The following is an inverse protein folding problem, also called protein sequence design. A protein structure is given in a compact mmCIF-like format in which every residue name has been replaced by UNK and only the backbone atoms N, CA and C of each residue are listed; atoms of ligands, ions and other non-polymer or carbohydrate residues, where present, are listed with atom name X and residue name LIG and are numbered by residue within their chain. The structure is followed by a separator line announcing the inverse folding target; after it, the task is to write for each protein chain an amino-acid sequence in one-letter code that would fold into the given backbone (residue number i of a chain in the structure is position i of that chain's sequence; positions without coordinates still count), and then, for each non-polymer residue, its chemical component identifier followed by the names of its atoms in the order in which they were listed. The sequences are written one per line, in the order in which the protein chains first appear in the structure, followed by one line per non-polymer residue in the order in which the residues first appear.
data_IF_136614057463
#
_entry.id   IF_136614057463
#
_cell.length_a   1.000
_cell.length_b   1.000
_cell.length_c   1.000
_cell.angle_alpha   90.00
_cell.angle_beta   90.00
_cell.angle_gamma   90.00
#
_symmetry.space_group_name_H-M   'P 1'
#
loop_
_entity.id
_entity.type
_entity.pdbx_description
1 polymer ?
2 non-polymer ?
3 non-polymer ?
4 non-polymer ?
5 non-polymer ?
6 water ?
#
# COMPACT_ATOMS: atom_id res chain seq x y z
N UNK A 20 26.40 18.40 4.72
CA UNK A 20 25.09 18.24 5.34
C UNK A 20 24.13 19.35 4.87
N UNK A 21 23.04 18.96 4.19
CA UNK A 21 22.05 19.89 3.63
C UNK A 21 20.78 19.99 4.50
N UNK A 22 20.08 21.15 4.43
CA UNK A 22 18.86 21.40 5.20
C UNK A 22 17.66 21.85 4.36
N UNK A 23 16.48 21.91 5.01
CA UNK A 23 15.19 22.30 4.46
C UNK A 23 14.39 23.07 5.50
N UNK A 24 13.50 23.94 5.01
CA UNK A 24 12.58 24.69 5.85
C UNK A 24 11.15 24.30 5.51
N UNK A 25 10.35 23.95 6.54
CA UNK A 25 8.94 23.61 6.35
C UNK A 25 8.15 24.38 7.39
N UNK A 26 7.34 25.36 6.94
CA UNK A 26 6.49 26.22 7.77
C UNK A 26 7.29 26.86 8.94
N UNK A 27 8.46 27.42 8.59
CA UNK A 27 9.34 28.08 9.54
C UNK A 27 10.26 27.17 10.33
N UNK A 28 9.98 25.86 10.36
CA UNK A 28 10.76 24.85 11.07
C UNK A 28 11.89 24.32 10.18
N UNK A 29 13.09 24.20 10.76
CA UNK A 29 14.29 23.74 10.05
C UNK A 29 14.50 22.22 10.22
N UNK A 30 14.85 21.54 9.11
CA UNK A 30 15.10 20.09 9.06
C UNK A 30 16.40 19.80 8.37
N UNK A 31 17.27 19.01 9.01
CA UNK A 31 18.53 18.61 8.40
C UNK A 31 18.35 17.26 7.72
N UNK A 32 18.74 17.18 6.43
CA UNK A 32 18.63 15.97 5.61
C UNK A 32 19.67 14.95 6.05
N UNK A 33 19.24 13.73 6.39
CA UNK A 33 20.14 12.65 6.79
C UNK A 33 20.52 11.81 5.58
N UNK A 34 19.52 11.39 4.79
CA UNK A 34 19.67 10.59 3.57
C UNK A 34 18.39 10.62 2.73
N UNK A 35 18.50 10.22 1.45
CA UNK A 35 17.37 10.11 0.56
C UNK A 35 16.89 8.66 0.63
N UNK A 36 15.61 8.45 1.02
CA UNK A 36 14.99 7.13 1.16
C UNK A 36 14.54 6.61 -0.22
N UNK A 37 13.77 7.44 -0.93
CA UNK A 37 13.23 7.08 -2.23
C UNK A 37 13.11 8.22 -3.21
N UNK A 38 12.77 7.89 -4.46
CA UNK A 38 12.59 8.82 -5.58
C UNK A 38 11.53 8.31 -6.55
N UNK A 39 10.42 9.03 -6.64
CA UNK A 39 9.29 8.70 -7.51
C UNK A 39 9.10 9.68 -8.64
N UNK A 40 7.84 9.88 -9.04
CA UNK A 40 7.45 10.78 -10.12
C UNK A 40 7.54 12.24 -9.72
N UNK A 41 8.65 12.93 -10.14
CA UNK A 41 9.00 14.34 -9.83
C UNK A 41 9.13 14.56 -8.30
N UNK A 42 9.28 13.44 -7.58
CA UNK A 42 9.32 13.36 -6.13
C UNK A 42 10.57 12.70 -5.55
N UNK A 43 10.90 13.08 -4.30
CA UNK A 43 12.00 12.55 -3.50
C UNK A 43 11.51 12.44 -2.04
N UNK A 44 11.90 11.36 -1.34
CA UNK A 44 11.58 11.17 0.08
C UNK A 44 12.90 11.19 0.82
N UNK A 45 13.02 12.07 1.81
CA UNK A 45 14.22 12.17 2.62
C UNK A 45 13.98 11.80 4.07
N UNK A 46 15.01 11.24 4.72
CA UNK A 46 15.01 10.96 6.15
C UNK A 46 15.63 12.21 6.75
N UNK A 47 14.93 12.86 7.68
CA UNK A 47 15.38 14.16 8.23
C UNK A 47 15.32 14.23 9.76
N UNK A 48 16.01 15.24 10.32
CA UNK A 48 15.98 15.54 11.75
C UNK A 48 15.45 16.95 11.94
N UNK A 49 14.53 17.15 12.89
CA UNK A 49 14.00 18.47 13.25
C UNK A 49 14.92 19.18 14.30
N UNK A 50 14.51 20.39 14.76
CA UNK A 50 15.22 21.21 15.76
C UNK A 50 15.42 20.49 17.11
N UNK A 51 14.48 19.59 17.47
CA UNK A 51 14.48 18.81 18.72
C UNK A 51 15.13 17.42 18.52
N UNK A 52 15.81 17.21 17.37
CA UNK A 52 16.53 15.99 16.97
C UNK A 52 15.60 14.76 16.79
N UNK A 53 14.31 15.01 16.50
CA UNK A 53 13.30 13.98 16.20
C UNK A 53 13.37 13.65 14.73
N UNK A 54 13.27 12.36 14.41
CA UNK A 54 13.35 11.82 13.06
C UNK A 54 11.98 11.88 12.35
N UNK A 55 11.98 12.36 11.08
CA UNK A 55 10.80 12.45 10.22
C UNK A 55 11.18 12.03 8.81
N UNK A 56 10.18 11.83 7.98
CA UNK A 56 10.36 11.58 6.56
C UNK A 56 9.79 12.80 5.86
N UNK A 57 10.54 13.44 4.97
CA UNK A 57 10.00 14.58 4.23
C UNK A 57 9.80 14.16 2.80
N UNK A 58 8.57 14.26 2.31
CA UNK A 58 8.30 14.01 0.91
C UNK A 58 8.35 15.37 0.15
N UNK A 59 9.28 15.49 -0.79
CA UNK A 59 9.42 16.66 -1.64
C UNK A 59 8.79 16.35 -3.02
N UNK A 60 7.93 17.26 -3.49
CA UNK A 60 7.27 17.14 -4.78
C UNK A 60 7.57 18.41 -5.59
N UNK A 61 8.17 18.22 -6.76
CA UNK A 61 8.51 19.30 -7.68
C UNK A 61 7.29 19.61 -8.56
N UNK A 62 6.75 20.85 -8.48
CA UNK A 62 5.55 21.20 -9.24
C UNK A 62 5.82 21.92 -10.57
N UNK A 63 7.10 22.06 -10.99
CA UNK A 63 7.52 22.77 -12.22
C UNK A 63 6.82 22.31 -13.50
N UNK A 64 6.79 21.00 -13.77
CA UNK A 64 6.21 20.42 -14.98
C UNK A 64 4.79 19.83 -14.79
N UNK A 65 4.17 20.04 -13.62
CA UNK A 65 2.84 19.53 -13.29
C UNK A 65 1.72 20.42 -13.83
N UNK A 66 0.73 19.78 -14.51
CA UNK A 66 -0.46 20.45 -15.07
C UNK A 66 -1.59 20.47 -14.03
N UNK A 67 -2.71 21.17 -14.32
CA UNK A 67 -3.84 21.33 -13.41
C UNK A 67 -4.48 20.03 -12.91
N UNK A 68 -4.62 18.99 -13.76
CA UNK A 68 -5.21 17.73 -13.31
C UNK A 68 -4.25 16.99 -12.36
N UNK A 69 -2.91 17.05 -12.63
CA UNK A 69 -1.87 16.48 -11.76
C UNK A 69 -1.87 17.21 -10.40
N UNK A 70 -1.97 18.57 -10.42
CA UNK A 70 -2.02 19.41 -9.22
C UNK A 70 -3.24 19.10 -8.36
N UNK A 71 -4.42 18.97 -9.02
CA UNK A 71 -5.68 18.61 -8.37
C UNK A 71 -5.61 17.20 -7.78
N UNK A 72 -4.93 16.25 -8.47
CA UNK A 72 -4.74 14.89 -7.94
C UNK A 72 -3.84 14.89 -6.68
N UNK A 73 -2.86 15.81 -6.64
CA UNK A 73 -1.92 15.98 -5.52
C UNK A 73 -2.61 16.61 -4.30
N UNK A 74 -3.38 17.69 -4.53
CA UNK A 74 -4.14 18.43 -3.51
C UNK A 74 -5.19 17.51 -2.86
N UNK A 75 -5.90 16.74 -3.71
CA UNK A 75 -6.94 15.82 -3.31
C UNK A 75 -6.39 14.69 -2.42
N UNK A 76 -5.23 14.12 -2.76
CA UNK A 76 -4.60 13.11 -1.95
C UNK A 76 -4.12 13.68 -0.61
N UNK A 77 -3.59 14.93 -0.61
CA UNK A 77 -3.11 15.56 0.62
C UNK A 77 -4.29 15.75 1.58
N UNK A 78 -5.43 16.26 1.07
CA UNK A 78 -6.64 16.50 1.86
C UNK A 78 -7.17 15.22 2.48
N UNK A 79 -7.18 14.11 1.71
CA UNK A 79 -7.64 12.81 2.22
C UNK A 79 -6.70 12.26 3.26
N UNK A 80 -5.37 12.37 3.03
CA UNK A 80 -4.35 11.97 3.97
C UNK A 80 -4.50 12.73 5.28
N UNK A 81 -4.63 14.06 5.18
CA UNK A 81 -4.82 14.96 6.31
C UNK A 81 -6.08 14.58 7.13
N UNK A 82 -7.24 14.38 6.46
CA UNK A 82 -8.49 13.97 7.09
C UNK A 82 -8.46 12.55 7.71
N UNK A 83 -7.96 11.56 6.95
CA UNK A 83 -8.03 10.16 7.34
C UNK A 83 -7.05 9.70 8.42
N UNK A 84 -6.09 10.54 8.78
CA UNK A 84 -5.14 10.10 9.80
C UNK A 84 -5.76 10.10 11.21
N UNK A 85 -6.85 10.86 11.41
CA UNK A 85 -7.60 10.92 12.66
C UNK A 85 -8.44 9.65 12.87
N UNK A 86 -8.79 8.94 11.77
CA UNK A 86 -9.66 7.75 11.76
C UNK A 86 -8.93 6.45 11.99
N UNK A 87 -7.64 6.37 11.58
CA UNK A 87 -6.89 5.13 11.84
C UNK A 87 -5.41 5.40 12.04
N UNK A 88 -4.78 4.67 12.98
CA UNK A 88 -3.34 4.77 13.20
C UNK A 88 -2.61 3.84 12.19
N UNK A 89 -3.37 3.18 11.29
CA UNK A 89 -2.81 2.34 10.23
C UNK A 89 -2.61 3.14 8.95
N UNK A 90 -2.86 4.47 9.04
CA UNK A 90 -2.62 5.44 7.97
C UNK A 90 -1.38 6.22 8.44
N UNK A 91 -0.35 6.33 7.58
CA UNK A 91 0.87 7.09 7.86
C UNK A 91 0.54 8.50 8.39
N UNK A 92 1.30 8.99 9.39
CA UNK A 92 1.10 10.34 9.92
C UNK A 92 1.64 11.39 8.96
N UNK A 93 0.88 12.47 8.82
CA UNK A 93 1.21 13.69 8.09
C UNK A 93 1.15 14.78 9.16
N UNK A 94 2.32 15.22 9.64
CA UNK A 94 2.49 16.22 10.70
C UNK A 94 2.25 17.65 10.22
N UNK A 95 2.82 17.98 9.06
CA UNK A 95 2.71 19.30 8.49
C UNK A 95 3.03 19.25 7.01
N UNK A 96 2.79 20.36 6.31
CA UNK A 96 3.15 20.49 4.91
C UNK A 96 3.27 21.91 4.51
N UNK A 97 4.06 22.14 3.47
CA UNK A 97 4.24 23.44 2.85
C UNK A 97 4.00 23.26 1.35
N UNK A 98 3.04 24.02 0.82
CA UNK A 98 2.69 23.91 -0.59
C UNK A 98 2.69 25.26 -1.25
N UNK A 99 3.49 25.37 -2.32
CA UNK A 99 3.56 26.58 -3.15
C UNK A 99 3.26 26.13 -4.58
N UNK A 100 3.45 27.04 -5.54
CA UNK A 100 3.27 26.78 -6.96
C UNK A 100 4.46 25.99 -7.52
N UNK A 101 5.59 26.04 -6.81
CA UNK A 101 6.84 25.39 -7.22
C UNK A 101 7.07 24.02 -6.60
N UNK A 102 6.58 23.82 -5.37
CA UNK A 102 6.82 22.57 -4.65
C UNK A 102 5.82 22.28 -3.57
N UNK A 103 5.89 21.03 -3.11
CA UNK A 103 5.19 20.52 -1.92
C UNK A 103 6.28 19.91 -1.04
N UNK A 104 6.28 20.22 0.26
CA UNK A 104 7.11 19.56 1.28
C UNK A 104 6.11 18.97 2.26
N UNK A 105 6.14 17.66 2.46
CA UNK A 105 5.26 17.02 3.43
C UNK A 105 6.08 16.41 4.54
N UNK A 106 5.82 16.87 5.78
CA UNK A 106 6.48 16.34 6.98
C UNK A 106 5.69 15.12 7.44
N UNK A 107 6.33 13.97 7.36
CA UNK A 107 5.67 12.73 7.67
C UNK A 107 6.40 11.86 8.63
N UNK A 108 5.72 10.79 9.01
CA UNK A 108 6.24 9.76 9.87
C UNK A 108 7.33 9.02 9.11
N UNK A 109 8.42 8.70 9.79
CA UNK A 109 9.48 7.90 9.19
C UNK A 109 9.30 6.46 9.70
N UNK A 110 9.25 5.53 8.76
CA UNK A 110 9.13 4.11 9.07
C UNK A 110 10.48 3.45 8.96
N UNK A 111 10.56 2.18 9.33
CA UNK A 111 11.80 1.41 9.29
C UNK A 111 12.15 0.98 7.86
N UNK A 112 11.13 0.52 7.11
CA UNK A 112 11.30 -0.04 5.77
C UNK A 112 9.90 -0.22 5.18
N UNK A 113 9.80 -0.27 3.85
CA UNK A 113 8.52 -0.58 3.23
C UNK A 113 8.38 -2.11 3.24
N UNK A 114 7.15 -2.60 3.09
CA UNK A 114 6.86 -4.02 3.08
C UNK A 114 7.48 -4.77 1.88
N UNK A 115 7.59 -4.13 0.70
CA UNK A 115 8.20 -4.79 -0.46
C UNK A 115 9.68 -5.15 -0.23
N UNK A 116 10.48 -4.17 0.26
CA UNK A 116 11.90 -4.36 0.58
C UNK A 116 12.07 -5.38 1.70
N UNK A 117 11.22 -5.32 2.75
CA UNK A 117 11.25 -6.27 3.86
C UNK A 117 11.00 -7.71 3.37
N UNK A 118 9.93 -7.91 2.55
CA UNK A 118 9.59 -9.23 2.00
C UNK A 118 10.66 -9.82 1.09
N UNK A 119 11.30 -8.97 0.26
CA UNK A 119 12.39 -9.35 -0.65
C UNK A 119 13.65 -9.77 0.11
N UNK A 120 13.90 -9.15 1.28
CA UNK A 120 15.05 -9.42 2.15
C UNK A 120 14.85 -10.67 3.05
N UNK A 121 13.61 -10.94 3.51
CA UNK A 121 13.28 -12.05 4.39
C UNK A 121 13.17 -13.40 3.67
N UNK A 122 13.74 -14.46 4.29
CA UNK A 122 13.66 -15.83 3.77
C UNK A 122 12.25 -16.37 4.08
N UNK A 123 11.99 -16.72 5.36
CA UNK A 123 10.70 -17.21 5.83
C UNK A 123 10.07 -16.20 6.80
N UNK A 124 8.75 -15.95 6.64
CA UNK A 124 7.98 -15.05 7.52
C UNK A 124 7.28 -15.87 8.62
N UNK A 125 7.28 -15.33 9.86
CA UNK A 125 6.63 -15.91 11.03
C UNK A 125 5.09 -15.82 10.84
N UNK A 126 4.33 -16.93 11.09
CA UNK A 126 2.86 -16.89 10.90
C UNK A 126 2.14 -15.84 11.74
N UNK A 127 2.70 -15.50 12.91
CA UNK A 127 2.15 -14.49 13.82
C UNK A 127 2.36 -13.08 13.23
N UNK A 128 3.57 -12.82 12.68
CA UNK A 128 3.96 -11.57 12.03
C UNK A 128 3.08 -11.35 10.78
N UNK A 129 2.87 -12.43 9.99
CA UNK A 129 2.02 -12.42 8.80
C UNK A 129 0.58 -11.96 9.14
N UNK A 130 0.02 -12.54 10.23
CA UNK A 130 -1.33 -12.28 10.71
C UNK A 130 -1.51 -10.85 11.22
N UNK A 131 -0.57 -10.33 12.04
CA UNK A 131 -0.66 -8.95 12.55
C UNK A 131 -0.58 -7.95 11.40
N UNK A 132 0.30 -8.23 10.41
CA UNK A 132 0.46 -7.41 9.20
C UNK A 132 -0.83 -7.40 8.39
N UNK A 133 -1.45 -8.59 8.19
CA UNK A 133 -2.73 -8.76 7.49
C UNK A 133 -3.82 -7.95 8.20
N UNK A 134 -3.90 -8.03 9.56
CA UNK A 134 -4.87 -7.23 10.33
C UNK A 134 -4.70 -5.71 10.04
N UNK A 135 -3.47 -5.19 10.06
CA UNK A 135 -3.11 -3.79 9.80
C UNK A 135 -3.52 -3.33 8.41
N UNK A 136 -3.24 -4.16 7.39
CA UNK A 136 -3.55 -3.87 5.99
C UNK A 136 -5.07 -3.75 5.83
N UNK A 137 -5.84 -4.67 6.51
CA UNK A 137 -7.30 -4.70 6.48
C UNK A 137 -7.89 -3.47 7.11
N UNK A 138 -7.36 -3.05 8.28
CA UNK A 138 -7.78 -1.86 9.00
C UNK A 138 -7.55 -0.60 8.17
N UNK A 139 -6.36 -0.44 7.54
CA UNK A 139 -6.02 0.74 6.69
C UNK A 139 -6.90 0.81 5.43
N UNK A 140 -7.02 -0.31 4.71
CA UNK A 140 -7.84 -0.37 3.51
C UNK A 140 -9.32 -0.20 3.85
N UNK A 141 -9.77 -0.74 4.98
CA UNK A 141 -11.15 -0.57 5.43
C UNK A 141 -11.45 0.91 5.65
N UNK A 142 -10.52 1.64 6.32
CA UNK A 142 -10.63 3.07 6.61
C UNK A 142 -10.84 3.94 5.35
N UNK A 143 -10.06 3.68 4.26
CA UNK A 143 -10.16 4.46 3.03
C UNK A 143 -11.49 4.16 2.30
N UNK A 144 -11.99 2.89 2.41
CA UNK A 144 -13.25 2.48 1.80
C UNK A 144 -14.42 3.19 2.46
N UNK A 145 -14.35 3.38 3.80
CA UNK A 145 -15.38 4.08 4.58
C UNK A 145 -15.49 5.53 4.16
N UNK A 146 -14.46 6.05 3.48
CA UNK A 146 -14.44 7.44 3.02
C UNK A 146 -14.64 7.56 1.50
N UNK A 147 -15.04 6.46 0.86
CA UNK A 147 -15.31 6.40 -0.57
C UNK A 147 -14.09 6.24 -1.46
N UNK A 148 -12.94 5.84 -0.87
CA UNK A 148 -11.69 5.67 -1.62
C UNK A 148 -11.44 4.22 -1.91
N UNK A 149 -11.22 3.89 -3.19
CA UNK A 149 -10.77 2.56 -3.62
C UNK A 149 -9.35 2.86 -4.09
N UNK A 150 -8.36 2.16 -3.54
CA UNK A 150 -6.95 2.41 -3.90
C UNK A 150 -6.74 2.04 -5.37
N UNK A 151 -7.11 0.78 -5.73
CA UNK A 151 -7.08 0.10 -7.03
C UNK A 151 -5.67 -0.29 -7.52
N UNK A 152 -4.61 0.08 -6.78
CA UNK A 152 -3.25 -0.30 -7.15
C UNK A 152 -2.44 -0.73 -5.92
N UNK A 153 -3.07 -1.53 -5.05
CA UNK A 153 -2.38 -1.99 -3.86
C UNK A 153 -1.29 -3.01 -4.20
N UNK A 154 -0.13 -2.85 -3.55
CA UNK A 154 1.05 -3.69 -3.69
C UNK A 154 1.85 -3.55 -2.38
N UNK A 155 2.81 -4.44 -2.04
CA UNK A 155 3.53 -4.28 -0.77
C UNK A 155 4.26 -2.94 -0.59
N UNK A 156 4.69 -2.28 -1.68
CA UNK A 156 5.38 -0.97 -1.62
C UNK A 156 4.52 0.19 -1.07
N UNK A 157 3.18 0.00 -1.00
CA UNK A 157 2.20 0.96 -0.48
C UNK A 157 2.10 0.87 1.04
N UNK A 158 2.80 -0.10 1.64
CA UNK A 158 2.82 -0.34 3.08
C UNK A 158 4.19 -0.13 3.69
N UNK A 159 4.18 0.45 4.89
CA UNK A 159 5.39 0.77 5.63
C UNK A 159 5.34 0.13 7.00
N UNK A 160 6.48 -0.42 7.41
CA UNK A 160 6.62 -0.99 8.74
C UNK A 160 7.14 0.14 9.65
N UNK A 161 6.33 0.51 10.66
CA UNK A 161 6.61 1.51 11.69
C UNK A 161 6.38 0.79 13.01
N UNK A 162 7.47 0.40 13.71
CA UNK A 162 7.45 -0.27 15.02
C UNK A 162 6.58 -1.54 15.04
N UNK A 163 6.85 -2.44 14.10
CA UNK A 163 6.12 -3.71 13.96
C UNK A 163 4.67 -3.58 13.51
N UNK A 164 4.29 -2.40 12.99
CA UNK A 164 2.95 -2.09 12.49
C UNK A 164 3.01 -1.72 11.02
N UNK A 165 2.05 -2.19 10.23
CA UNK A 165 1.93 -1.80 8.84
C UNK A 165 1.03 -0.59 8.72
N UNK A 166 1.46 0.38 7.93
CA UNK A 166 0.71 1.61 7.66
C UNK A 166 0.61 1.81 6.16
N UNK A 167 -0.58 2.18 5.70
CA UNK A 167 -0.79 2.53 4.31
C UNK A 167 -0.18 3.92 4.08
N UNK A 168 0.68 4.05 3.06
CA UNK A 168 1.39 5.32 2.85
C UNK A 168 0.72 6.23 1.82
N UNK A 169 -0.10 5.66 0.93
CA UNK A 169 -0.77 6.46 -0.09
C UNK A 169 -2.17 5.89 -0.43
N UNK A 170 -3.00 6.71 -1.11
CA UNK A 170 -4.38 6.34 -1.38
C UNK A 170 -4.71 6.05 -2.86
N UNK A 171 -3.68 5.97 -3.69
CA UNK A 171 -3.85 5.74 -5.12
C UNK A 171 -4.44 6.92 -5.90
N UNK A 172 -4.74 8.07 -5.22
CA UNK A 172 -5.37 9.26 -5.82
C UNK A 172 -4.43 10.10 -6.70
N UNK A 173 -3.22 10.44 -6.18
CA UNK A 173 -2.25 11.27 -6.91
C UNK A 173 -1.64 10.54 -8.10
N UNK A 174 -1.42 11.28 -9.24
CA UNK A 174 -0.83 10.80 -10.49
C UNK A 174 0.54 10.13 -10.30
N UNK A 188 7.47 0.07 -6.79
CA UNK A 188 6.90 -1.02 -7.58
C UNK A 188 6.10 -0.48 -8.79
N UNK A 189 6.79 0.30 -9.66
CA UNK A 189 6.25 0.95 -10.84
C UNK A 189 5.74 -0.04 -11.90
N UNK A 190 4.47 0.15 -12.26
CA UNK A 190 3.76 -0.62 -13.28
C UNK A 190 3.63 -2.12 -13.07
N UNK A 192 2.03 -5.73 -12.39
CA UNK A 192 0.74 -6.30 -12.80
C UNK A 192 0.35 -7.56 -11.95
N UNK A 193 1.26 -8.03 -11.09
CA UNK A 193 1.06 -9.23 -10.28
C UNK A 193 -0.03 -9.13 -9.19
N UNK A 194 -0.46 -7.89 -8.86
CA UNK A 194 -1.48 -7.62 -7.82
C UNK A 194 -2.77 -7.06 -8.44
N UNK A 195 -2.85 -7.04 -9.78
CA UNK A 195 -3.96 -6.50 -10.55
C UNK A 195 -5.21 -7.40 -10.59
N UNK A 196 -6.41 -6.88 -10.20
CA UNK A 196 -7.63 -7.71 -10.27
C UNK A 196 -8.10 -7.97 -11.70
N UNK A 197 -8.74 -9.13 -11.97
CA UNK A 197 -9.19 -9.40 -13.35
C UNK A 197 -10.08 -8.30 -13.96
N UNK A 198 -10.94 -7.65 -13.14
CA UNK A 198 -11.84 -6.57 -13.60
C UNK A 198 -11.09 -5.29 -14.01
N UNK A 199 -9.87 -5.06 -13.49
CA UNK A 199 -9.05 -3.89 -13.85
C UNK A 199 -8.44 -4.11 -15.23
N UNK A 200 -8.17 -5.38 -15.58
CA UNK A 200 -7.61 -5.79 -16.88
C UNK A 200 -8.72 -5.74 -17.96
N UNK A 201 -9.97 -6.15 -17.59
CA UNK A 201 -11.15 -6.16 -18.46
C UNK A 201 -11.59 -4.73 -18.83
N UNK A 202 -11.62 -3.81 -17.83
CA UNK A 202 -11.97 -2.39 -17.98
C UNK A 202 -11.02 -1.68 -18.94
N UNK A 203 -9.74 -2.06 -18.89
CA UNK A 203 -8.65 -1.53 -19.72
C UNK A 203 -8.30 -2.51 -20.85
N UNK A 216 -13.91 -0.82 -11.32
CA UNK A 216 -13.30 -0.82 -9.99
C UNK A 216 -14.30 -0.57 -8.85
N UNK A 217 -14.23 -1.41 -7.83
CA UNK A 217 -15.07 -1.32 -6.66
C UNK A 217 -14.18 -1.64 -5.45
N UNK A 218 -14.64 -1.47 -4.18
CA UNK A 218 -13.84 -1.92 -3.02
C UNK A 218 -13.34 -3.39 -3.10
N UNK A 219 -13.98 -4.25 -3.92
CA UNK A 219 -13.59 -5.65 -4.12
C UNK A 219 -12.26 -5.76 -4.85
N UNK A 220 -11.92 -4.76 -5.70
CA UNK A 220 -10.65 -4.72 -6.43
C UNK A 220 -9.46 -4.70 -5.46
N UNK A 221 -9.60 -3.98 -4.33
CA UNK A 221 -8.55 -3.89 -3.29
C UNK A 221 -8.39 -5.20 -2.53
N UNK A 222 -9.50 -5.95 -2.34
CA UNK A 222 -9.54 -7.27 -1.72
C UNK A 222 -8.68 -8.24 -2.55
N UNK A 223 -8.81 -8.22 -3.91
CA UNK A 223 -7.99 -9.08 -4.77
C UNK A 223 -6.49 -8.78 -4.57
N UNK A 224 -6.12 -7.48 -4.57
CA UNK A 224 -4.75 -7.02 -4.39
C UNK A 224 -4.21 -7.38 -3.04
N UNK A 225 -4.98 -7.14 -1.95
CA UNK A 225 -4.59 -7.56 -0.60
C UNK A 225 -4.41 -9.09 -0.56
N UNK A 226 -5.28 -9.82 -1.26
CA UNK A 226 -5.21 -11.28 -1.36
C UNK A 226 -3.89 -11.75 -1.96
N UNK A 227 -3.43 -11.05 -3.02
CA UNK A 227 -2.15 -11.29 -3.69
C UNK A 227 -0.96 -11.07 -2.74
N UNK A 228 -1.03 -10.02 -1.88
CA UNK A 228 0.01 -9.68 -0.90
C UNK A 228 0.09 -10.81 0.17
N UNK A 229 -1.08 -11.27 0.65
CA UNK A 229 -1.13 -12.35 1.62
C UNK A 229 -0.65 -13.67 1.03
N UNK A 230 -0.94 -13.89 -0.28
CA UNK A 230 -0.52 -15.09 -1.02
C UNK A 230 1.01 -15.11 -1.12
N UNK A 231 1.62 -13.93 -1.37
CA UNK A 231 3.06 -13.71 -1.43
C UNK A 231 3.68 -13.99 -0.05
N UNK A 232 3.04 -13.51 1.05
CA UNK A 232 3.47 -13.73 2.43
C UNK A 232 3.27 -15.19 2.87
N UNK A 233 2.45 -15.96 2.15
CA UNK A 233 2.18 -17.35 2.47
C UNK A 233 3.11 -18.33 1.72
N UNK A 234 3.11 -18.24 0.37
CA UNK A 234 3.85 -19.13 -0.52
C UNK A 234 5.17 -18.55 -1.10
N UNK A 235 5.52 -17.31 -0.73
CA UNK A 235 6.76 -16.66 -1.17
C UNK A 235 6.78 -16.17 -2.60
N UNK A 236 5.62 -16.23 -3.28
CA UNK A 236 5.43 -15.77 -4.65
C UNK A 236 4.00 -15.27 -4.83
N UNK A 237 3.74 -14.41 -5.82
CA UNK A 237 2.38 -13.96 -6.12
C UNK A 237 1.68 -15.07 -6.94
N UNK A 238 0.31 -15.15 -7.03
CA UNK A 238 -0.33 -16.27 -7.75
C UNK A 238 0.07 -16.51 -9.21
N UNK A 239 0.48 -15.46 -9.93
CA UNK A 239 0.85 -15.57 -11.34
C UNK A 239 2.31 -15.18 -11.63
N UNK A 240 3.15 -15.04 -10.57
CA UNK A 240 4.57 -14.64 -10.65
C UNK A 240 5.41 -15.43 -11.66
N UNK A 241 5.20 -16.76 -11.73
CA UNK A 241 5.91 -17.70 -12.61
C UNK A 241 5.76 -17.38 -14.11
N UNK A 242 4.64 -16.75 -14.51
CA UNK A 242 4.38 -16.38 -15.91
C UNK A 242 5.17 -15.08 -16.21
N UNK A 243 6.31 -15.22 -16.91
CA UNK A 243 7.22 -14.12 -17.26
C UNK A 243 6.59 -13.16 -18.27
N UNK A 244 6.02 -13.69 -19.37
CA UNK A 244 5.36 -12.91 -20.42
C UNK A 244 4.12 -12.21 -19.85
N UNK A 245 4.14 -10.87 -19.85
CA UNK A 245 3.10 -10.00 -19.30
C UNK A 245 1.72 -10.21 -19.90
N UNK A 246 1.59 -10.37 -21.24
CA UNK A 246 0.30 -10.60 -21.91
C UNK A 246 -0.26 -11.97 -21.54
N UNK A 247 0.61 -13.01 -21.54
CA UNK A 247 0.24 -14.39 -21.14
C UNK A 247 -0.19 -14.41 -19.67
N UNK A 248 0.44 -13.55 -18.83
CA UNK A 248 0.11 -13.38 -17.42
C UNK A 248 -1.25 -12.69 -17.28
N UNK A 249 -1.51 -11.61 -18.06
CA UNK A 249 -2.79 -10.87 -18.05
C UNK A 249 -3.95 -11.79 -18.46
N UNK A 250 -3.70 -12.69 -19.44
CA UNK A 250 -4.67 -13.67 -19.92
C UNK A 250 -4.97 -14.70 -18.83
N UNK A 251 -3.95 -15.11 -18.05
CA UNK A 251 -4.11 -16.06 -16.96
C UNK A 251 -4.98 -15.49 -15.82
N UNK A 252 -4.76 -14.21 -15.43
CA UNK A 252 -5.50 -13.51 -14.38
C UNK A 252 -7.02 -13.44 -14.69
N UNK A 253 -7.37 -13.27 -15.97
CA UNK A 253 -8.78 -13.18 -16.39
C UNK A 253 -9.40 -14.55 -16.74
N UNK A 254 -8.56 -15.55 -17.09
CA UNK A 254 -8.99 -16.90 -17.47
C UNK A 254 -9.59 -17.71 -16.31
N UNK A 255 -10.92 -18.03 -16.34
CA UNK A 255 -11.52 -18.85 -15.26
C UNK A 255 -11.01 -20.29 -15.24
N UNK A 256 -10.60 -20.80 -16.42
CA UNK A 256 -10.05 -22.15 -16.60
C UNK A 256 -8.65 -22.26 -16.01
N UNK A 257 -7.91 -21.14 -15.93
CA UNK A 257 -6.57 -21.11 -15.32
C UNK A 257 -6.77 -21.15 -13.81
N UNK A 258 -6.62 -22.34 -13.21
CA UNK A 258 -6.81 -22.54 -11.78
C UNK A 258 -5.62 -22.03 -10.96
N UNK A 259 -5.90 -21.24 -9.91
CA UNK A 259 -4.87 -20.75 -8.99
C UNK A 259 -4.60 -21.88 -8.00
N UNK A 260 -3.32 -22.22 -7.80
CA UNK A 260 -2.90 -23.27 -6.88
C UNK A 260 -2.84 -22.75 -5.44
N UNK A 261 -3.46 -23.47 -4.51
CA UNK A 261 -3.46 -23.13 -3.08
C UNK A 261 -2.92 -24.35 -2.31
N UNK A 262 -1.59 -24.61 -2.35
CA UNK A 262 -1.06 -25.80 -1.65
C UNK A 262 -1.37 -25.84 -0.16
N UNK A 263 -1.62 -27.06 0.35
CA UNK A 263 -1.95 -27.33 1.75
C UNK A 263 -0.87 -26.83 2.70
N UNK A 264 -1.31 -26.10 3.73
CA UNK A 264 -0.47 -25.48 4.76
C UNK A 264 -1.10 -25.80 6.15
N UNK A 265 -0.36 -25.70 7.28
CA UNK A 265 -0.98 -26.00 8.59
C UNK A 265 -2.12 -25.05 8.98
N UNK A 266 -2.10 -23.81 8.47
CA UNK A 266 -3.15 -22.84 8.78
C UNK A 266 -4.22 -22.90 7.68
N UNK A 267 -5.27 -23.71 7.93
CA UNK A 267 -6.40 -23.91 7.01
C UNK A 267 -7.21 -22.63 6.80
N UNK A 268 -7.36 -21.81 7.87
CA UNK A 268 -8.05 -20.51 7.85
C UNK A 268 -7.37 -19.56 6.86
N UNK A 269 -6.01 -19.58 6.83
CA UNK A 269 -5.18 -18.76 5.94
C UNK A 269 -5.42 -19.19 4.49
N UNK A 270 -5.46 -20.51 4.23
CA UNK A 270 -5.76 -21.08 2.91
C UNK A 270 -7.14 -20.59 2.43
N UNK A 271 -8.16 -20.59 3.34
CA UNK A 271 -9.52 -20.13 3.06
C UNK A 271 -9.59 -18.65 2.66
N UNK A 272 -8.94 -17.75 3.43
CA UNK A 272 -8.88 -16.30 3.18
C UNK A 272 -8.37 -16.08 1.76
N UNK A 273 -7.26 -16.77 1.40
CA UNK A 273 -6.61 -16.71 0.10
C UNK A 273 -7.55 -17.05 -1.06
N UNK A 274 -8.30 -18.15 -0.91
CA UNK A 274 -9.28 -18.64 -1.88
C UNK A 274 -10.46 -17.69 -2.01
N UNK A 275 -10.88 -17.05 -0.88
CA UNK A 275 -12.00 -16.11 -0.80
C UNK A 275 -11.65 -14.75 -1.43
N UNK A 276 -10.39 -14.33 -1.29
CA UNK A 276 -9.87 -13.08 -1.84
C UNK A 276 -9.63 -13.20 -3.33
N UNK A 277 -9.15 -14.38 -3.79
CA UNK A 277 -8.74 -14.56 -5.17
C UNK A 277 -9.82 -15.18 -6.08
N UNK A 278 -11.08 -14.77 -5.85
CA UNK A 278 -12.26 -15.14 -6.65
C UNK A 278 -12.27 -14.11 -7.80
N UNK A 279 -12.17 -14.61 -9.05
CA UNK A 279 -12.13 -13.76 -10.26
C UNK A 279 -13.38 -12.89 -10.43
N UNK A 280 -14.54 -13.36 -9.97
CA UNK A 280 -15.76 -12.58 -10.05
C UNK A 280 -15.88 -11.72 -8.80
N UNK A 281 -15.86 -10.37 -8.94
CA UNK A 281 -15.97 -9.49 -7.76
C UNK A 281 -17.19 -9.75 -6.88
N UNK A 282 -18.31 -10.21 -7.49
CA UNK A 282 -19.57 -10.53 -6.82
C UNK A 282 -19.40 -11.72 -5.88
N UNK A 283 -18.51 -12.68 -6.27
CA UNK A 283 -18.21 -13.89 -5.51
C UNK A 283 -17.06 -13.70 -4.52
N UNK A 284 -16.40 -12.52 -4.58
CA UNK A 284 -15.26 -12.19 -3.74
C UNK A 284 -15.71 -11.68 -2.37
N UNK A 285 -15.00 -12.10 -1.31
CA UNK A 285 -15.25 -11.68 0.07
C UNK A 285 -14.99 -10.14 0.20
N UNK A 286 -15.73 -9.47 1.09
CA UNK A 286 -15.59 -8.04 1.33
C UNK A 286 -14.61 -7.83 2.51
N UNK A 287 -14.16 -6.57 2.73
CA UNK A 287 -13.30 -6.20 3.85
C UNK A 287 -14.05 -6.43 5.17
N UNK A 288 -15.32 -5.96 5.36
CA UNK A 288 -16.03 -6.27 6.63
C UNK A 288 -16.07 -7.75 6.97
N UNK A 289 -16.24 -8.62 5.95
CA UNK A 289 -16.26 -10.08 6.10
C UNK A 289 -14.88 -10.58 6.43
N UNK A 290 -13.83 -10.03 5.80
CA UNK A 290 -12.46 -10.45 6.10
C UNK A 290 -12.08 -10.13 7.56
N UNK A 291 -12.65 -9.02 8.10
CA UNK A 291 -12.44 -8.60 9.48
C UNK A 291 -13.12 -9.51 10.50
N UNK A 292 -14.15 -10.28 10.10
CA UNK A 292 -14.83 -11.24 10.99
C UNK A 292 -14.40 -12.69 10.70
N UNK A 293 -13.42 -12.86 9.78
CA UNK A 293 -12.90 -14.18 9.40
C UNK A 293 -12.16 -14.86 10.59
N UNK A 294 -12.30 -16.21 10.77
CA UNK A 294 -11.56 -16.88 11.87
C UNK A 294 -10.04 -16.61 11.83
N UNK A 295 -9.46 -16.46 10.62
CA UNK A 295 -8.04 -16.18 10.45
C UNK A 295 -7.58 -14.93 11.23
N UNK A 296 -8.42 -13.88 11.34
CA UNK A 296 -7.99 -12.70 12.10
C UNK A 296 -8.53 -12.70 13.54
N UNK A 297 -9.54 -13.55 13.83
CA UNK A 297 -10.22 -13.56 15.12
C UNK A 297 -9.84 -14.67 16.06
N UNK A 298 -9.67 -15.89 15.55
CA UNK A 298 -9.34 -17.05 16.39
C UNK A 298 -7.86 -16.94 16.81
N UNK A 299 -7.64 -16.95 18.14
CA UNK A 299 -6.31 -16.88 18.73
C UNK A 299 -5.74 -18.27 18.93
N UNK A 300 -4.68 -18.57 18.33
#
# INVERSE_FOLDING_TARGET
MHHHHHHSSGVDLGTENLYFQSMSVKGRIYSILKQIGSGGSSKVFQVLNEKKQIYAIKYVNLEEADNQTLDSYRNEIAYLNKLQQHSDKIIRLYDYEITDQYIYMVMECGNIDLNSWLKKKKSIDPWERKSYWKNMLEAVHTIHQHGIVHSDLKPANFLIVDGMLKLIDFGIANQMQPDTTSVVKDSQVGXVNYMPPEAIKDMSSSRENGKSKSKISPKSDVWSLGCILYYMTYGKTPFQQIINQISKLHAIIDPNHEIEFPDIPEKDLQDVLKCCLKRDPKQRISIPELLAHPYVQIQTHPVNQMAKGTTEE
#
